data_IF_588944363377
#
_entry.id   IF_588944363377
#
_cell.length_a   1.000
_cell.length_b   1.000
_cell.length_c   1.000
_cell.angle_alpha   90.00
_cell.angle_beta   90.00
_cell.angle_gamma   90.00
#
_symmetry.space_group_name_H-M   'P 1'
#
loop_
_entity.id
_entity.type
_entity.pdbx_description
1 polymer ?
#
# COMPACT_ATOMS: atom_id res chain seq x y z
N UNK A 1 -0.88 -1.49 10.16
CA UNK A 1 -1.77 -0.64 9.14
C UNK A 1 -1.74 -0.01 7.91
N UNK A 2 -2.71 -0.28 6.43
CA UNK A 2 -2.21 0.21 5.76
C UNK A 2 -2.64 1.74 5.37
N UNK A 3 -2.52 2.40 4.92
CA UNK A 3 -3.77 4.11 4.51
C UNK A 3 -3.78 3.84 3.06
N UNK A 4 -5.04 4.41 3.25
CA UNK A 4 -5.24 4.75 1.88
C UNK A 4 -4.25 5.81 1.30
N UNK A 5 -3.53 5.59 0.47
CA UNK A 5 -2.34 6.25 -0.40
C UNK A 5 -0.31 5.62 -0.33
N UNK A 6 -0.94 4.83 0.53
CA UNK A 6 0.28 3.97 0.76
C UNK A 6 0.97 2.86 -0.51
N UNK A 7 2.31 3.66 -1.07
CA UNK A 7 2.48 2.41 -2.33
C UNK A 7 2.62 1.05 -2.34
N UNK A 8 2.31 0.15 -2.64
CA UNK A 8 1.95 -0.82 -2.51
C UNK A 8 2.29 -1.98 -3.68
N UNK A 9 3.55 -2.84 -3.33
CA UNK A 9 3.88 -3.93 -4.13
C UNK A 9 3.37 -4.79 -4.57
N UNK A 10 2.76 -5.06 -6.07
CA UNK A 10 2.04 -6.30 -6.35
C UNK A 10 2.44 -7.23 -7.35
N UNK A 11 2.07 -8.48 -6.67
CA UNK A 11 2.82 -9.75 -7.81
C UNK A 11 1.51 -10.40 -7.90
N UNK A 12 1.37 -11.25 -9.53
CA UNK A 12 0.99 -12.21 -9.78
C UNK A 12 0.75 -13.08 -9.05
N UNK A 13 -0.47 -13.78 -9.11
CA UNK A 13 -1.04 -15.23 -8.34
C UNK A 13 -2.03 -15.56 -9.21
N UNK A 14 -2.35 -16.94 -8.79
CA UNK A 14 -3.69 -17.55 -9.50
C UNK A 14 -4.75 -16.68 -9.05
N UNK A 15 -5.54 -16.74 -9.70
CA UNK A 15 -7.20 -16.43 -9.49
C UNK A 15 -7.52 -16.95 -8.65
N UNK A 16 -7.48 -15.87 -7.18
CA UNK A 16 -8.49 -16.45 -6.19
C UNK A 16 -9.93 -15.94 -6.31
N UNK A 17 -10.27 -14.82 -7.30
CA UNK A 17 -11.59 -14.72 -7.42
C UNK A 17 -12.12 -13.89 -8.80
N UNK A 18 -13.30 -13.90 -9.00
CA UNK A 18 -13.49 -12.97 -10.49
C UNK A 18 -12.40 -12.12 -10.87
N UNK A 19 -11.76 -11.41 -9.69
CA UNK A 19 -11.39 -10.43 -9.86
C UNK A 19 -10.44 -9.90 -9.13
N UNK A 20 -9.69 -10.63 -7.99
CA UNK A 20 -8.87 -10.67 -7.60
C UNK A 20 -8.21 -11.93 -8.07
N UNK A 21 -7.11 -11.13 -8.81
CA UNK A 21 -5.67 -12.23 -9.91
C UNK A 21 -4.37 -11.42 -9.17
N UNK A 22 -4.39 -10.61 -8.31
CA UNK A 22 -2.99 -10.21 -7.92
C UNK A 22 -3.14 -10.45 -6.64
N UNK A 23 -1.71 -10.21 -5.53
CA UNK A 23 -2.04 -10.20 -3.95
C UNK A 23 -0.23 -8.77 -3.51
N UNK A 24 -0.65 -8.53 -2.78
CA UNK A 24 0.17 -7.50 -1.64
C UNK A 24 1.47 -9.07 -1.57
N UNK A 25 2.58 -8.00 -1.84
CA UNK A 25 3.77 -8.41 -1.66
C UNK A 25 4.73 -7.80 -0.05
N UNK A 26 4.28 -6.02 -0.50
CA UNK A 26 5.25 -5.44 0.35
C UNK A 26 4.51 -3.98 0.31
N UNK A 27 4.61 -3.49 1.48
CA UNK A 27 3.51 -2.36 1.61
C UNK A 27 4.69 -0.84 1.88
N UNK A 28 4.70 -0.26 0.83
CA UNK A 28 5.30 1.00 1.39
C UNK A 28 4.71 2.18 1.28
N UNK A 29 5.15 2.43 2.72
CA UNK A 29 4.57 3.33 3.19
C UNK A 29 4.89 5.02 2.93
N UNK A 30 4.23 5.74 2.38
CA UNK A 30 4.18 6.79 1.39
C UNK A 30 4.84 8.30 2.73
N UNK A 31 5.97 8.04 2.63
CA UNK A 31 6.12 9.31 3.46
C UNK A 31 5.59 10.86 2.90
N UNK A 32 4.56 10.79 3.52
CA UNK A 32 3.64 11.64 3.11
C UNK A 32 2.66 12.72 4.22
N UNK A 33 3.81 12.27 5.42
CA UNK A 33 3.07 13.29 6.11
C UNK A 33 4.48 14.07 7.14
N UNK A 34 5.48 13.66 6.69
CA UNK A 34 6.78 14.45 6.92
C UNK A 34 6.95 15.94 6.74
N UNK A 35 6.25 16.23 5.98
CA UNK A 35 6.29 17.98 6.36
C UNK A 35 4.94 18.76 7.38
N UNK A 36 4.73 17.98 8.11
CA UNK A 36 3.36 18.41 8.96
C UNK A 36 4.38 19.12 10.07
N UNK A 37 4.41 20.56 10.16
CA UNK A 37 4.99 20.93 11.15
C UNK A 37 4.89 20.78 12.55
N UNK A 38 5.50 19.95 13.21
CA UNK A 38 5.33 19.81 14.72
C UNK A 38 5.24 20.78 15.83
N UNK A 39 4.48 21.50 16.03
CA UNK A 39 5.07 22.72 16.67
C UNK A 39 4.36 22.06 18.13
N UNK A 40 5.55 21.68 19.25
CA UNK A 40 6.07 20.99 19.92
C UNK A 40 6.28 19.62 19.74
#
# INVERSE_FOLDING_TARGET
DVQIGDVVTIGECRPLCKTVRFNVLKVAKAAGSKKQFQKF
#
